data_IF_051011390802
#
_entry.id   IF_051011390802
#
_cell.length_a   1.000
_cell.length_b   1.000
_cell.length_c   1.000
_cell.angle_alpha   90.00
_cell.angle_beta   90.00
_cell.angle_gamma   90.00
#
_symmetry.space_group_name_H-M   'P 1'
#
loop_
_entity.id
_entity.type
_entity.pdbx_description
1 polymer ?
#
# COMPACT_ATOMS: atom_id res chain seq x y z
N UNK A 1 -6.86 52.44 -46.07
CA UNK A 1 -5.98 51.36 -46.31
C UNK A 1 -7.46 50.23 -45.11
N UNK A 2 -8.08 49.46 -46.06
CA UNK A 2 -8.69 48.33 -45.50
C UNK A 2 -7.99 47.32 -45.47
N UNK A 3 -7.78 46.69 -43.93
CA UNK A 3 -7.11 45.47 -43.62
C UNK A 3 -8.71 44.51 -43.83
N UNK A 4 -8.34 44.00 -45.37
CA UNK A 4 -9.21 42.37 -45.30
C UNK A 4 -9.27 41.38 -44.35
N UNK A 5 -10.18 40.98 -43.60
CA UNK A 5 -10.64 39.76 -42.82
C UNK A 5 -9.84 39.02 -43.03
N UNK A 6 -8.98 38.14 -42.29
CA UNK A 6 -8.36 37.09 -42.44
C UNK A 6 -9.90 36.00 -42.50
N UNK A 7 -9.99 35.34 -43.69
CA UNK A 7 -10.80 34.31 -43.84
C UNK A 7 -10.36 33.09 -42.55
N UNK A 8 -11.69 33.17 -42.00
CA UNK A 8 -11.53 32.00 -40.92
C UNK A 8 -11.76 30.61 -41.61
N UNK A 9 -10.06 30.22 -40.99
CA UNK A 9 -10.50 28.35 -42.18
C UNK A 9 -11.65 27.32 -41.10
N UNK A 10 -12.53 27.21 -42.17
CA UNK A 10 -13.43 26.54 -42.01
C UNK A 10 -13.76 25.29 -41.50
N UNK A 11 -12.91 24.76 -39.87
CA UNK A 11 -12.63 23.28 -39.99
C UNK A 11 -13.77 22.09 -39.97
N UNK A 12 -13.73 21.46 -41.11
CA UNK A 12 -14.38 20.14 -41.58
C UNK A 12 -14.18 19.15 -39.65
N UNK A 13 -15.95 19.25 -39.73
CA UNK A 13 -15.42 18.31 -38.55
C UNK A 13 -16.85 17.01 -39.30
N UNK A 14 -15.51 15.85 -39.09
CA UNK A 14 -15.97 14.23 -39.50
C UNK A 14 -16.18 13.40 -37.92
N UNK A 15 -17.39 13.32 -38.09
CA UNK A 15 -18.10 12.80 -37.05
C UNK A 15 -18.39 11.27 -37.20
N UNK A 16 -18.83 10.26 -35.83
CA UNK A 16 -19.58 9.50 -36.49
C UNK A 16 -18.64 8.03 -36.99
N UNK A 17 -17.34 8.17 -37.08
CA UNK A 17 -15.90 7.96 -37.37
C UNK A 17 -16.26 6.20 -37.00
N UNK A 18 -15.46 4.56 -37.73
CA UNK A 18 -16.43 3.44 -37.30
C UNK A 18 -15.48 3.27 -36.33
N UNK A 19 -15.16 2.60 -35.57
CA UNK A 19 -14.04 1.96 -34.82
C UNK A 19 -14.68 0.85 -33.53
N UNK A 20 -13.42 -0.04 -33.12
CA UNK A 20 -13.75 -1.63 -32.85
C UNK A 20 -13.48 -1.48 -31.57
N UNK A 21 -13.43 -1.62 -30.09
CA UNK A 21 -13.02 -1.85 -28.79
C UNK A 21 -12.62 -3.18 -28.95
N UNK A 22 -11.63 -3.21 -27.89
CA UNK A 22 -10.58 -4.53 -27.17
C UNK A 22 -10.80 -4.08 -25.80
N UNK A 23 -10.76 -5.22 -24.99
CA UNK A 23 -10.50 -4.99 -23.59
C UNK A 23 -9.28 -5.55 -23.31
N UNK A 24 -8.12 -4.83 -22.94
CA UNK A 24 -6.24 -4.95 -22.71
C UNK A 24 -6.70 -4.59 -21.47
N UNK A 25 -6.76 -3.54 -21.00
CA UNK A 25 -6.48 -2.49 -19.81
C UNK A 25 -7.50 -3.67 -18.33
N UNK A 26 -6.50 -4.21 -17.43
CA UNK A 26 -7.17 -5.00 -16.14
C UNK A 26 -7.74 -6.20 -16.69
N UNK A 27 -7.27 -6.93 -17.55
CA UNK A 27 -7.95 -7.88 -18.00
C UNK A 27 -7.56 -9.51 -17.45
N UNK A 28 -6.77 -9.46 -16.42
CA UNK A 28 -6.49 -10.52 -15.56
C UNK A 28 -6.89 -10.26 -14.59
N UNK A 29 -6.25 -8.73 -13.88
CA UNK A 29 -6.57 -7.91 -12.70
C UNK A 29 -6.89 -6.31 -12.24
N UNK A 30 -8.44 -6.67 -11.58
CA UNK A 30 -8.17 -4.74 -11.46
C UNK A 30 -8.02 -4.45 -9.83
N UNK A 31 -6.96 -4.02 -9.83
CA UNK A 31 -7.02 -3.35 -8.04
C UNK A 31 -6.85 -2.27 -7.93
N UNK A 32 -8.08 -1.84 -7.03
CA UNK A 32 -8.72 -0.17 -6.37
C UNK A 32 -7.47 -0.33 -5.14
N UNK A 33 -7.14 0.87 -4.84
CA UNK A 33 -6.26 1.56 -3.87
C UNK A 33 -6.65 2.89 -3.33
N UNK A 34 -7.40 3.02 -2.16
CA UNK A 34 -7.74 4.01 -1.56
C UNK A 34 -6.73 4.38 -1.01
N UNK A 35 -5.65 5.74 -0.74
CA UNK A 35 -4.44 5.77 -0.81
C UNK A 35 -4.64 7.11 -0.23
N UNK A 36 -3.65 7.90 0.90
CA UNK A 36 -3.78 8.89 1.72
C UNK A 36 -3.33 10.30 1.02
N UNK A 37 -4.57 11.30 0.93
CA UNK A 37 -4.16 12.80 -0.02
C UNK A 37 -2.56 12.94 0.27
N UNK A 38 -1.61 12.62 1.46
CA UNK A 38 -0.22 13.18 1.57
C UNK A 38 0.42 11.85 1.35
N UNK A 39 0.15 11.01 0.89
CA UNK A 39 1.33 9.61 0.83
C UNK A 39 2.30 10.13 -0.84
N UNK A 40 2.96 10.19 -0.50
CA UNK A 40 4.32 10.46 -1.50
C UNK A 40 4.66 8.93 -2.14
N UNK A 41 4.56 7.64 -1.62
CA UNK A 41 5.58 6.20 -1.68
C UNK A 41 4.87 5.46 -2.29
N UNK A 42 3.65 5.28 -1.67
CA UNK A 42 2.89 3.77 -1.93
C UNK A 42 2.53 3.85 -3.47
N UNK A 43 1.91 4.45 -3.89
CA UNK A 43 1.94 4.84 -5.89
C UNK A 43 3.11 4.34 -6.88
N UNK A 44 4.40 5.03 -5.68
CA UNK A 44 5.72 4.66 -6.61
C UNK A 44 6.29 3.53 -6.58
N UNK A 45 6.15 2.97 -5.13
CA UNK A 45 6.88 1.46 -4.97
C UNK A 45 5.87 0.42 -5.66
N UNK A 46 4.23 0.83 -5.79
CA UNK A 46 3.46 -0.14 -6.52
C UNK A 46 3.61 -0.48 -7.78
N UNK A 47 4.08 0.34 -8.24
CA UNK A 47 4.62 0.97 -9.95
C UNK A 47 5.76 0.15 -10.26
N UNK A 48 6.79 -0.22 -8.99
CA UNK A 48 7.57 -1.03 -8.90
C UNK A 48 7.38 -2.45 -9.09
N UNK A 49 6.45 -3.21 -8.07
CA UNK A 49 6.19 -4.05 -7.00
C UNK A 49 5.45 -5.22 -8.36
N UNK A 50 4.38 -4.10 -9.03
CA UNK A 50 3.38 -5.01 -9.33
C UNK A 50 3.09 -4.35 -11.15
N UNK A 51 4.09 -5.21 -11.84
CA UNK A 51 4.53 -5.17 -13.16
C UNK A 51 4.02 -6.53 -13.99
N UNK A 52 2.84 -6.94 -14.17
CA UNK A 52 2.03 -7.97 -14.94
C UNK A 52 1.38 -7.30 -15.87
N UNK A 53 1.59 -8.06 -16.94
CA UNK A 53 1.03 -7.64 -18.17
C UNK A 53 -0.70 -7.93 -17.84
N UNK A 54 -1.50 -7.07 -17.98
CA UNK A 54 -3.13 -7.37 -17.68
C UNK A 54 -3.83 -7.21 -16.06
N UNK A 55 -2.33 -6.43 -15.67
CA UNK A 55 -2.86 -6.46 -13.93
C UNK A 55 -2.66 -4.66 -14.12
N UNK A 56 -3.73 -4.15 -13.64
CA UNK A 56 -4.01 -2.56 -13.55
C UNK A 56 -4.06 -2.09 -12.00
N UNK A 57 -3.77 -1.18 -11.42
CA UNK A 57 -3.81 -0.28 -10.20
C UNK A 57 -4.77 0.94 -10.87
N UNK A 58 -5.74 1.01 -9.70
CA UNK A 58 -6.51 2.51 -9.84
C UNK A 58 -6.71 3.00 -8.76
N UNK A 59 -6.30 4.20 -8.72
CA UNK A 59 -6.48 5.10 -7.22
C UNK A 59 -7.44 5.77 -6.70
N UNK A 60 -7.80 6.56 -5.52
CA UNK A 60 -8.30 7.40 -4.91
C UNK A 60 -7.85 7.92 -3.69
N UNK A 61 -7.33 9.36 -3.89
CA UNK A 61 -7.08 9.73 -2.69
C UNK A 61 -8.15 10.38 -1.59
N UNK A 62 -7.73 10.08 -0.31
CA UNK A 62 -8.97 10.24 0.48
C UNK A 62 -8.29 11.00 1.53
N UNK A 63 -9.06 12.48 1.99
CA UNK A 63 -8.51 13.09 2.70
C UNK A 63 -8.00 12.79 4.40
N UNK A 64 -6.80 13.29 4.63
CA UNK A 64 -5.97 12.85 5.82
C UNK A 64 -5.59 14.03 6.79
N UNK A 65 -4.99 14.01 7.80
CA UNK A 65 -4.23 15.12 8.79
C UNK A 65 -2.64 14.73 7.98
N UNK A 66 -1.95 15.73 8.06
CA UNK A 66 0.19 15.55 7.53
C UNK A 66 0.21 14.80 9.37
N UNK A 67 -0.24 15.18 10.53
CA UNK A 67 -0.18 14.48 11.64
C UNK A 67 -0.55 13.19 12.14
N UNK A 68 -0.01 12.27 12.20
CA UNK A 68 -0.16 10.91 12.56
C UNK A 68 -0.56 11.01 14.46
N UNK A 69 -1.54 10.59 14.30
CA UNK A 69 -2.51 10.28 15.87
C UNK A 69 -3.26 9.45 15.70
N UNK A 70 -3.84 8.54 16.78
CA UNK A 70 -5.11 7.76 16.71
C UNK A 70 -6.22 8.32 16.67
N UNK A 71 -6.44 10.09 16.76
CA UNK A 71 -7.60 10.68 16.38
C UNK A 71 -7.36 11.07 14.90
N UNK A 72 -7.04 11.28 14.33
CA UNK A 72 -6.54 11.83 13.41
C UNK A 72 -6.63 10.42 11.70
N UNK A 73 -6.30 9.06 12.39
CA UNK A 73 -6.40 8.09 11.87
C UNK A 73 -7.86 7.65 11.93
N UNK A 74 -8.42 8.13 13.11
CA UNK A 74 -10.16 7.74 12.89
C UNK A 74 -10.76 8.45 12.38
N UNK A 75 -10.15 9.40 11.88
CA UNK A 75 -11.39 10.55 11.23
C UNK A 75 -11.51 10.64 9.91
N UNK A 76 -10.53 9.32 9.24
CA UNK A 76 -10.94 9.09 7.82
C UNK A 76 -12.16 8.47 7.84
N UNK A 77 -12.75 7.47 8.77
CA UNK A 77 -13.75 6.56 8.58
C UNK A 77 -14.65 6.81 7.16
N UNK A 78 -15.31 7.91 7.61
CA UNK A 78 -16.64 8.46 6.95
C UNK A 78 -16.47 8.92 5.40
N UNK A 79 -15.31 9.09 5.18
CA UNK A 79 -14.69 9.40 3.95
C UNK A 79 -14.00 7.50 3.27
N UNK A 80 -13.82 6.77 4.16
CA UNK A 80 -14.00 5.44 3.50
C UNK A 80 -14.42 4.70 2.03
N UNK A 81 -15.54 4.83 2.31
CA UNK A 81 -16.30 4.15 1.29
C UNK A 81 -16.60 5.26 0.31
N UNK A 82 -17.02 6.52 0.40
CA UNK A 82 -17.38 7.51 -0.93
C UNK A 82 -15.88 7.86 -1.67
N UNK A 83 -14.84 7.55 -0.94
CA UNK A 83 -13.39 7.58 -1.81
C UNK A 83 -13.82 6.42 -2.79
N UNK A 84 -13.42 5.21 -1.86
CA UNK A 84 -13.68 4.22 -2.82
C UNK A 84 -14.70 4.03 -3.75
N UNK A 85 -16.10 4.07 -3.95
CA UNK A 85 -16.64 4.62 -4.89
C UNK A 85 -15.94 5.32 -5.86
N UNK A 86 -15.22 6.18 -6.03
CA UNK A 86 -14.84 6.72 -7.32
C UNK A 86 -13.62 6.33 -8.26
N UNK A 87 -12.93 5.15 -7.57
CA UNK A 87 -12.54 4.11 -8.58
C UNK A 87 -13.28 3.40 -9.53
N UNK A 88 -13.37 3.73 -10.31
CA UNK A 88 -14.02 3.15 -11.93
C UNK A 88 -15.22 2.89 -11.44
N UNK A 89 -15.89 4.15 -11.31
CA UNK A 89 -17.72 3.86 -11.05
C UNK A 89 -18.44 3.31 -11.84
N UNK A 90 -19.18 2.04 -11.50
CA UNK A 90 -19.99 1.28 -11.79
C UNK A 90 -19.10 -0.16 -12.47
N UNK A 91 -18.02 -0.34 -12.48
CA UNK A 91 -17.07 -1.16 -12.60
C UNK A 91 -16.62 -2.59 -11.50
N UNK A 92 -16.27 -3.33 -11.75
CA UNK A 92 -16.08 -4.61 -11.00
C UNK A 92 -14.58 -4.49 -10.59
N UNK A 93 -14.10 -4.26 -9.01
CA UNK A 93 -12.47 -4.95 -9.20
C UNK A 93 -12.70 -5.94 -8.56
N UNK A 94 -11.28 -6.82 -8.99
CA UNK A 94 -10.78 -8.01 -7.83
C UNK A 94 -10.65 -8.20 -6.85
N UNK A 95 -10.06 -6.99 -6.53
CA UNK A 95 -9.15 -6.07 -5.15
C UNK A 95 -9.60 -5.04 -5.08
N UNK A 96 -9.88 -5.24 -3.85
CA UNK A 96 -9.96 -3.51 -3.08
C UNK A 96 -9.08 -3.11 -1.76
N UNK A 97 -8.51 -2.56 -1.98
CA UNK A 97 -7.52 -2.07 -0.05
C UNK A 97 -7.84 -0.27 -0.39
N UNK A 98 -7.83 -0.54 1.34
CA UNK A 98 -6.97 1.08 1.83
C UNK A 98 -5.80 0.96 2.83
N UNK A 99 -4.95 1.48 1.69
CA UNK A 99 -3.70 1.39 1.66
C UNK A 99 -3.51 2.55 2.91
N UNK A 100 -3.05 2.15 4.18
CA UNK A 100 -3.28 2.98 5.41
C UNK A 100 -2.68 2.14 6.56
N UNK A 101 -1.56 1.50 7.13
CA UNK A 101 -1.69 1.29 7.68
C UNK A 101 -1.92 1.02 9.55
N UNK A 102 -1.27 2.03 9.42
CA UNK A 102 -2.13 2.49 11.16
C UNK A 102 -3.66 2.86 11.19
N UNK A 103 -3.93 3.77 10.27
CA UNK A 103 -5.38 3.72 10.25
C UNK A 103 -6.16 2.69 9.91
N UNK A 104 -6.01 1.72 9.56
CA UNK A 104 -6.49 0.10 9.04
C UNK A 104 -6.36 -0.58 10.74
N UNK A 105 -5.18 -0.35 11.46
CA UNK A 105 -5.09 -1.23 12.96
C UNK A 105 -5.98 0.03 14.08
N UNK A 106 -6.25 1.02 14.04
CA UNK A 106 -7.11 2.03 14.66
C UNK A 106 -7.99 2.04 14.35
N UNK A 107 -8.79 1.90 13.00
CA UNK A 107 -10.07 1.73 13.02
C UNK A 107 -10.52 -0.10 13.03
N UNK A 108 -9.58 -1.11 12.91
CA UNK A 108 -10.14 -2.10 13.22
C UNK A 108 -10.14 -2.16 11.55
N UNK A 109 -9.12 -4.16 11.32
CA UNK A 109 -9.55 -4.38 9.71
C UNK A 109 -10.83 -4.67 9.47
N UNK A 110 -11.71 -5.75 10.49
CA UNK A 110 -13.18 -5.63 9.94
C UNK A 110 -13.95 -4.21 9.50
N UNK A 111 -13.79 -3.37 10.17
CA UNK A 111 -14.33 -2.37 9.88
C UNK A 111 -13.60 -1.36 8.88
N UNK A 112 -12.68 -1.85 8.38
CA UNK A 112 -12.03 -1.31 6.74
C UNK A 112 -12.88 -2.27 5.86
N UNK A 113 -12.83 -3.38 5.65
CA UNK A 113 -13.28 -4.04 5.39
C UNK A 113 -14.83 -3.83 4.83
N UNK A 114 -15.79 -3.47 5.73
CA UNK A 114 -17.43 -3.48 6.03
C UNK A 114 -17.00 -2.29 5.06
N UNK A 115 -16.65 -1.21 5.38
CA UNK A 115 -16.47 0.29 4.62
C UNK A 115 -16.19 0.00 2.90
N UNK A 116 -15.31 -0.51 3.16
CA UNK A 116 -14.70 -0.84 1.70
C UNK A 116 -15.35 -1.81 0.79
N UNK A 117 -16.25 -2.73 1.14
CA UNK A 117 -17.43 -3.92 0.77
C UNK A 117 -18.63 -2.62 0.61
N UNK A 118 -18.87 -2.02 1.30
CA UNK A 118 -19.97 -0.90 0.89
C UNK A 118 -20.06 -0.14 -0.23
N UNK A 119 -18.93 0.39 -0.76
CA UNK A 119 -18.43 0.74 -1.90
C UNK A 119 -17.94 -0.10 -3.37
N UNK A 120 -17.76 -1.06 -2.93
CA UNK A 120 -17.56 -2.23 -3.90
C UNK A 120 -18.15 -4.13 -3.82
N UNK A 121 -19.00 -4.29 -3.30
CA UNK A 121 -19.24 -5.42 -2.44
C UNK A 121 -19.01 -6.59 -3.46
N UNK A 122 -18.23 -6.93 -4.35
CA UNK A 122 -17.87 -7.86 -5.12
C UNK A 122 -16.35 -8.08 -4.98
N UNK A 123 -15.62 -6.98 -4.58
CA UNK A 123 -13.99 -7.28 -4.45
C UNK A 123 -13.66 -8.08 -3.43
N UNK A 124 -12.66 -8.44 -2.97
CA UNK A 124 -11.88 -8.87 -2.05
C UNK A 124 -11.29 -7.85 -1.57
N UNK A 125 -11.41 -7.38 0.26
CA UNK A 125 -10.94 -6.59 0.38
C UNK A 125 -9.73 -6.88 1.30
N UNK A 126 -8.70 -5.70 1.29
CA UNK A 126 -7.39 -6.10 1.97
C UNK A 126 -6.53 -4.31 2.63
N UNK A 127 -5.90 -4.46 3.66
CA UNK A 127 -5.03 -3.19 4.00
C UNK A 127 -3.51 -3.59 4.26
N UNK A 128 -2.76 -2.66 5.07
CA UNK A 128 -1.56 -3.40 4.75
C UNK A 128 -1.03 -3.88 6.09
N UNK A 129 -1.84 -3.85 7.29
CA UNK A 129 -1.73 -4.50 8.16
C UNK A 129 -2.10 -6.13 8.04
N UNK A 130 -3.63 -6.54 7.74
CA UNK A 130 -3.90 -7.51 6.96
C UNK A 130 -3.07 -8.18 6.16
N UNK A 131 -2.84 -7.86 5.45
CA UNK A 131 -1.40 -7.99 4.43
C UNK A 131 -0.21 -8.42 4.92
N UNK A 132 0.39 -7.23 6.01
CA UNK A 132 1.17 -8.14 6.62
C UNK A 132 1.37 -9.37 7.79
N UNK A 133 -0.09 -9.60 8.16
CA UNK A 133 -0.53 -10.96 9.01
C UNK A 133 -0.26 -12.06 8.00
N UNK A 134 -1.05 -11.78 6.52
CA UNK A 134 -0.59 -13.03 5.90
C UNK A 134 0.99 -13.24 5.08
N UNK A 135 1.51 -11.72 5.13
CA UNK A 135 3.04 -12.28 4.93
C UNK A 135 3.83 -13.22 6.02
N UNK A 136 3.35 -12.82 7.55
CA UNK A 136 4.37 -13.19 8.48
C UNK A 136 3.84 -15.00 8.30
N UNK A 137 2.33 -15.14 8.01
CA UNK A 137 2.19 -16.72 7.84
C UNK A 137 3.05 -17.24 6.61
N UNK A 138 2.59 -16.91 5.68
CA UNK A 138 3.47 -17.44 4.01
C UNK A 138 4.48 -17.86 4.57
N UNK A 139 5.05 -16.53 5.29
CA UNK A 139 6.53 -16.76 5.78
C UNK A 139 7.21 -17.70 6.50
N UNK A 140 6.42 -18.37 7.05
CA UNK A 140 6.73 -18.95 8.63
C UNK A 140 6.98 -18.58 9.95
N UNK A 141 6.80 -17.32 9.78
CA UNK A 141 7.03 -16.21 11.14
C UNK A 141 6.33 -16.14 12.45
N UNK A 142 6.94 -16.31 13.26
CA UNK A 142 6.50 -16.07 14.62
C UNK A 142 7.12 -14.79 15.68
N UNK A 143 8.45 -14.78 15.83
CA UNK A 143 8.97 -13.32 16.43
C UNK A 143 9.06 -12.18 15.66
N UNK A 144 8.75 -11.32 15.13
CA UNK A 144 8.44 -10.26 14.27
C UNK A 144 9.26 -8.77 15.04
N UNK A 145 10.55 -8.70 14.51
CA UNK A 145 11.40 -7.40 14.32
C UNK A 145 10.49 -5.97 13.84
N UNK A 146 10.11 -4.91 14.39
CA UNK A 146 9.16 -3.99 14.17
C UNK A 146 9.65 -2.62 13.95
N UNK A 147 9.73 -1.68 12.52
CA UNK A 147 10.26 -0.61 12.97
C UNK A 147 9.29 0.30 12.28
N UNK A 148 8.75 1.36 12.88
CA UNK A 148 8.05 2.85 12.80
C UNK A 148 8.36 3.93 12.31
N UNK A 149 7.77 4.60 11.91
CA UNK A 149 7.91 6.43 12.05
C UNK A 149 7.46 6.94 13.01
N UNK A 150 6.64 6.17 13.62
CA UNK A 150 5.28 6.57 14.68
C UNK A 150 5.75 6.89 16.14
N UNK A 151 5.12 8.43 16.75
CA UNK A 151 4.98 8.37 18.28
C UNK A 151 4.66 6.71 19.04
N UNK A 152 4.73 7.16 20.29
CA UNK A 152 4.16 6.17 21.76
C UNK A 152 3.28 5.66 20.78
N UNK A 153 2.22 6.17 21.34
CA UNK A 153 0.67 6.13 20.91
C UNK A 153 0.22 5.09 19.47
N UNK A 154 0.92 5.50 18.46
CA UNK A 154 0.47 5.07 17.40
C UNK A 154 1.27 3.81 17.62
N UNK A 155 2.59 3.71 18.03
CA UNK A 155 3.49 2.21 18.61
C UNK A 155 2.98 1.64 19.26
N UNK A 156 2.18 1.91 20.18
CA UNK A 156 1.36 0.93 20.81
C UNK A 156 0.15 -0.18 20.47
N UNK A 157 -0.49 0.93 19.35
CA UNK A 157 -1.44 0.32 18.82
C UNK A 157 -1.15 -0.86 17.50
N UNK A 158 -0.06 -0.81 16.96
CA UNK A 158 1.05 -1.46 16.21
C UNK A 158 1.04 -2.66 16.49
N UNK A 159 2.13 -2.71 18.01
CA UNK A 159 2.45 -3.76 18.76
C UNK A 159 1.36 -4.64 19.04
N UNK A 160 0.14 -4.32 20.22
CA UNK A 160 -0.98 -4.90 20.26
C UNK A 160 -1.80 -5.00 19.41
N UNK A 161 -1.70 -4.59 18.02
CA UNK A 161 -2.61 -5.57 16.97
C UNK A 161 -1.90 -6.87 16.17
N UNK A 162 -0.61 -6.79 16.57
CA UNK A 162 0.42 -7.59 15.91
C UNK A 162 0.23 -8.99 16.80
N UNK A 163 0.32 -8.18 18.28
CA UNK A 163 0.63 -9.61 18.88
C UNK A 163 -1.26 -10.45 19.55
N UNK A 164 -2.27 -9.51 18.96
CA UNK A 164 -3.25 -10.11 19.29
C UNK A 164 -3.52 -11.17 17.95
N UNK A 165 -2.98 -10.91 16.54
CA UNK A 165 -3.44 -11.70 16.04
C UNK A 165 -2.12 -13.09 16.25
N UNK A 166 -1.78 -13.22 17.32
CA UNK A 166 -0.47 -14.23 18.12
C UNK A 166 0.65 -14.84 17.39
N UNK A 167 1.45 -13.26 16.98
CA UNK A 167 2.80 -13.35 16.83
C UNK A 167 3.71 -12.59 18.37
N UNK A 168 4.87 -12.82 18.87
CA UNK A 168 5.45 -12.14 19.01
C UNK A 168 6.26 -11.03 18.55
N UNK A 169 6.52 -10.17 19.46
CA UNK A 169 7.35 -8.91 19.04
C UNK A 169 8.21 -8.31 19.87
N UNK A 170 9.86 -9.20 19.55
CA UNK A 170 10.74 -9.03 21.32
C UNK A 170 11.71 -7.90 20.95
N UNK A 171 11.43 -7.36 19.59
CA UNK A 171 12.17 -5.91 19.34
C UNK A 171 11.04 -4.78 18.74
N UNK A 172 11.00 -3.73 18.99
CA UNK A 172 10.33 -2.56 18.53
C UNK A 172 11.40 -1.10 18.04
N UNK A 173 11.66 -0.87 16.63
CA UNK A 173 12.02 0.15 16.92
C UNK A 173 11.17 1.51 16.18
N UNK A 174 11.60 2.68 16.89
CA UNK A 174 10.76 4.08 15.97
C UNK A 174 11.39 5.49 15.89
N UNK A 175 11.22 6.21 14.83
CA UNK A 175 12.01 6.91 14.61
C UNK A 175 11.11 8.59 15.24
N UNK A 176 10.06 8.35 16.04
CA UNK A 176 9.05 8.74 16.40
C UNK A 176 8.83 10.41 15.83
N UNK A 177 8.89 10.36 14.39
CA UNK A 177 8.44 11.43 13.34
C UNK A 177 6.66 11.16 12.87
N UNK A 178 5.88 12.10 13.69
CA UNK A 178 4.80 11.86 13.04
C UNK A 178 4.14 12.96 12.36
N UNK A 179 5.11 13.35 11.86
CA UNK A 179 4.46 13.92 10.19
C UNK A 179 5.33 13.15 8.91
N UNK A 180 4.14 13.23 8.29
CA UNK A 180 3.93 11.99 7.31
C UNK A 180 4.74 12.41 6.25
N UNK A 181 4.52 13.62 5.41
CA UNK A 181 5.52 14.04 4.77
C UNK A 181 7.04 13.77 4.91
N UNK A 182 7.69 14.23 6.43
CA UNK A 182 8.84 13.91 6.75
C UNK A 182 9.22 12.77 6.33
N UNK A 183 8.00 11.28 6.91
CA UNK A 183 8.22 10.13 6.90
C UNK A 183 9.10 9.49 5.67
N UNK A 184 7.86 9.97 4.55
CA UNK A 184 8.38 10.01 3.29
C UNK A 184 9.78 10.41 2.46
N UNK A 185 10.19 11.15 3.55
CA UNK A 185 11.73 11.69 2.86
C UNK A 185 12.63 10.71 3.80
N UNK A 186 12.62 9.76 4.90
CA UNK A 186 13.85 9.15 5.32
C UNK A 186 14.23 8.50 4.15
N UNK A 187 15.66 8.37 4.78
CA UNK A 187 16.76 7.43 3.03
C UNK A 187 16.66 6.12 3.77
N UNK A 188 16.81 5.68 2.47
CA UNK A 188 17.41 4.07 2.74
C UNK A 188 18.71 3.75 3.75
N UNK A 189 19.43 4.37 3.30
CA UNK A 189 20.48 4.28 4.56
C UNK A 189 20.31 4.68 6.11
N UNK A 190 19.37 5.20 6.56
CA UNK A 190 18.54 5.43 7.91
C UNK A 190 18.21 4.57 8.02
N UNK A 191 17.09 3.75 7.41
CA UNK A 191 15.97 2.57 7.25
C UNK A 191 16.71 1.50 7.48
N UNK A 192 17.94 1.30 6.48
CA UNK A 192 18.93 -0.23 6.76
C UNK A 192 19.74 0.20 8.43
N UNK A 193 20.12 1.35 8.10
CA UNK A 193 21.02 1.00 10.00
C UNK A 193 20.25 1.19 10.76
N UNK A 194 18.87 1.44 10.80
CA UNK A 194 17.80 1.12 12.23
C UNK A 194 17.27 -0.44 12.01
N UNK A 195 17.13 -0.74 10.86
CA UNK A 195 17.15 -2.42 10.72
C UNK A 195 17.94 -2.98 11.55
N UNK A 196 19.41 -2.70 10.59
CA UNK A 196 20.56 -3.46 11.59
C UNK A 196 20.66 -3.24 13.18
N UNK A 197 20.50 -1.99 13.30
CA UNK A 197 20.41 -1.76 14.75
C UNK A 197 19.66 -2.38 15.93
N UNK A 198 18.31 -2.37 14.92
CA UNK A 198 17.21 -3.16 16.31
C UNK A 198 17.53 -4.96 16.07
N UNK A 199 17.93 -5.12 15.01
CA UNK A 199 17.92 -6.54 15.11
C UNK A 199 19.21 -7.57 15.57
N UNK A 200 19.96 -6.48 15.91
CA UNK A 200 21.63 -6.87 16.42
C UNK A 200 21.60 -7.87 17.93
N UNK A 201 20.46 -8.17 18.14
CA UNK A 201 20.66 -9.06 19.64
C UNK A 201 19.27 -9.84 19.98
N UNK A 202 18.49 -9.58 18.61
CA UNK A 202 17.69 -10.69 19.07
C UNK A 202 17.29 -11.92 17.58
N UNK A 203 16.61 -12.96 18.22
CA UNK A 203 15.86 -13.74 17.98
C UNK A 203 14.72 -13.11 17.10
N UNK A 204 14.63 -13.28 15.79
CA UNK A 204 13.71 -12.97 15.03
C UNK A 204 13.23 -13.65 13.95
N UNK A 205 12.45 -13.78 13.11
CA UNK A 205 12.01 -14.78 12.08
C UNK A 205 11.75 -13.80 10.73
N UNK A 206 11.16 -12.43 10.89
CA UNK A 206 11.18 -11.75 10.17
C UNK A 206 11.09 -10.22 10.32
N UNK A 207 11.50 -9.15 9.34
CA UNK A 207 11.47 -7.92 10.10
C UNK A 207 10.52 -6.97 9.18
N UNK A 208 9.52 -6.24 10.06
CA UNK A 208 8.51 -5.21 9.31
C UNK A 208 8.25 -4.01 9.65
N UNK A 209 8.56 -3.58 8.40
CA UNK A 209 8.71 -1.86 8.75
C UNK A 209 7.28 -1.50 8.19
N UNK A 210 6.82 -0.86 8.84
CA UNK A 210 5.33 -0.48 9.11
C UNK A 210 4.61 1.25 9.13
N UNK A 211 4.69 1.07 7.96
CA UNK A 211 4.10 2.67 6.97
C UNK A 211 4.05 2.51 5.55
N UNK A 212 3.42 3.00 5.34
CA UNK A 212 3.10 3.19 3.64
C UNK A 212 3.96 4.26 3.09
N UNK A 213 4.00 5.41 3.80
CA UNK A 213 4.56 6.65 3.60
C UNK A 213 6.55 6.11 3.45
N UNK A 214 7.14 4.98 3.95
CA UNK A 214 8.33 4.41 4.40
C UNK A 214 8.56 4.19 2.86
N UNK A 215 9.49 4.30 2.21
CA UNK A 215 10.08 4.00 1.08
C UNK A 215 11.12 2.67 1.47
N UNK A 216 10.67 1.31 1.21
CA UNK A 216 12.33 0.50 1.40
C UNK A 216 11.59 -0.40 -0.05
N UNK A 217 10.59 -1.06 -0.70
CA UNK A 217 10.02 -1.61 -1.26
C UNK A 217 11.79 -2.00 -2.29
N UNK A 218 12.39 -1.29 -3.07
CA UNK A 218 13.49 -1.35 -3.84
C UNK A 218 14.60 -2.29 -3.19
N UNK A 219 14.70 -2.08 -2.14
CA UNK A 219 15.86 -2.64 -1.01
C UNK A 219 15.80 -3.72 -0.59
N UNK A 220 14.66 -4.17 -0.32
CA UNK A 220 14.23 -5.16 0.32
C UNK A 220 15.16 -6.92 0.30
N UNK A 221 15.28 -7.32 -1.22
CA UNK A 221 16.36 -8.12 -1.31
C UNK A 221 17.69 -7.87 -1.36
N UNK A 222 18.04 -6.99 -0.80
CA UNK A 222 19.36 -6.50 -0.46
C UNK A 222 19.69 -6.49 0.69
N UNK A 223 18.97 -6.09 1.42
CA UNK A 223 18.63 -6.30 2.90
C UNK A 223 18.36 -7.64 3.56
N UNK A 224 17.37 -8.13 2.93
CA UNK A 224 17.41 -9.76 3.27
C UNK A 224 18.90 -10.49 3.28
N UNK A 225 19.35 -10.32 1.62
CA UNK A 225 20.84 -10.58 1.88
C UNK A 225 22.30 -10.77 2.84
N UNK A 226 21.74 -9.42 3.56
CA UNK A 226 22.66 -8.79 4.49
C UNK A 226 22.41 -9.59 5.85
N UNK A 227 21.19 -9.45 6.22
CA UNK A 227 20.40 -9.60 7.53
C UNK A 227 20.39 -11.00 7.36
N UNK A 228 20.06 -12.06 6.50
CA UNK A 228 19.46 -13.45 6.62
C UNK A 228 18.47 -13.76 7.34
N UNK A 229 17.72 -12.88 7.27
CA UNK A 229 16.12 -13.34 7.60
C UNK A 229 15.00 -12.33 6.63
N UNK A 230 14.07 -12.56 6.60
CA UNK A 230 12.89 -11.99 5.72
C UNK A 230 12.96 -10.97 5.84
N UNK A 231 12.81 -9.88 5.11
CA UNK A 231 12.62 -8.54 5.55
C UNK A 231 10.40 -7.82 4.65
N UNK A 232 9.92 -7.64 5.48
CA UNK A 232 8.77 -6.86 4.08
C UNK A 232 7.90 -5.36 4.45
N UNK A 233 7.39 -4.71 4.07
CA UNK A 233 6.93 -3.35 4.64
C UNK A 233 5.42 -3.47 4.00
N UNK A 234 4.48 -2.34 4.77
CA UNK A 234 3.77 -2.15 4.57
C UNK A 234 3.10 -2.19 3.14
N UNK A 235 3.52 -1.71 2.13
CA UNK A 235 3.43 -1.80 0.43
C UNK A 235 3.93 -3.14 0.33
N UNK A 236 5.33 -3.77 0.68
CA UNK A 236 5.61 -4.54 -0.06
C UNK A 236 5.10 -6.08 0.28
N UNK A 237 3.92 -5.94 1.43
CA UNK A 237 3.16 -6.94 2.16
C UNK A 237 2.15 -6.84 1.39
N UNK A 238 0.96 -5.16 1.27
CA UNK A 238 0.17 -4.93 0.46
C UNK A 238 0.24 -5.43 -0.87
N UNK A 239 1.05 -5.24 -1.89
CA UNK A 239 2.03 -5.23 -3.41
C UNK A 239 1.21 -7.07 -3.46
N UNK A 240 2.12 -7.72 -2.37
CA UNK A 240 1.79 -9.21 -2.71
C UNK A 240 0.62 -9.65 -2.20
N UNK A 241 0.03 -9.32 -1.33
CA UNK A 241 -1.32 -9.90 -1.21
C UNK A 241 -2.53 -9.56 -1.87
N UNK A 242 -2.41 -8.10 -2.76
CA UNK A 242 -3.22 -7.60 -3.41
C UNK A 242 -3.10 -8.60 -5.18
N UNK A 243 -2.04 -9.19 -5.41
CA UNK A 243 -1.55 -9.83 -6.13
C UNK A 243 -2.03 -11.58 -5.97
N UNK A 244 -2.12 -12.09 -4.74
CA UNK A 244 -2.72 -13.41 -3.97
C UNK A 244 -3.97 -13.13 -4.29
N UNK A 245 -4.81 -12.39 -3.99
CA UNK A 245 -6.18 -12.09 -3.69
C UNK A 245 -6.68 -12.16 -4.72
N UNK A 246 -5.90 -11.47 -5.72
CA UNK A 246 -6.33 -11.00 -7.49
C UNK A 246 -6.11 -12.64 -8.28
N UNK A 247 -5.49 -13.69 -7.56
CA UNK A 247 -5.16 -15.24 -8.18
C UNK A 247 -3.86 -14.74 -8.86
N UNK A 248 -3.04 -13.81 -8.75
CA UNK A 248 -1.76 -14.03 -9.78
C UNK A 248 -0.74 -14.68 -8.90
N UNK A 249 -0.20 -16.02 -9.02
CA UNK A 249 0.70 -16.36 -8.37
C UNK A 249 2.11 -16.57 -8.54
N UNK A 250 2.33 -15.26 -9.48
CA UNK A 250 3.94 -15.74 -10.22
C UNK A 250 4.72 -15.11 -9.50
N UNK A 251 5.87 -15.76 -9.03
CA UNK A 251 7.07 -15.52 -8.55
C UNK A 251 8.09 -14.24 -8.96
N UNK A 252 8.62 -13.52 -7.74
CA UNK A 252 9.25 -12.60 -8.43
C UNK A 252 10.34 -12.54 -7.09
N UNK A 253 11.01 -13.44 -7.26
CA UNK A 253 12.48 -13.68 -6.20
C UNK A 253 12.88 -12.30 -6.41
N UNK A 254 13.04 -11.62 -7.27
CA UNK A 254 13.97 -10.22 -7.21
C UNK A 254 13.18 -9.15 -6.01
N UNK A 255 11.70 -9.11 -5.77
CA UNK A 255 11.52 -8.44 -4.79
C UNK A 255 11.57 -8.73 -3.35
N UNK A 256 12.31 -9.95 -3.27
CA UNK A 256 12.82 -10.58 -2.19
C UNK A 256 11.81 -11.77 -1.32
N UNK A 257 11.88 -12.73 0.08
CA UNK A 257 11.38 -13.77 -0.10
C UNK A 257 10.09 -14.28 -0.26
N UNK A 258 9.37 -12.73 0.42
CA UNK A 258 7.89 -13.08 0.26
C UNK A 258 7.31 -13.48 -1.31
N UNK A 259 8.04 -12.30 -1.97
CA UNK A 259 7.38 -12.58 -3.52
C UNK A 259 7.79 -13.96 -4.19
N UNK A 260 8.67 -14.89 -3.58
CA UNK A 260 8.57 -16.50 -3.47
C UNK A 260 7.77 -17.37 -3.42
N UNK A 261 7.07 -16.84 -1.79
CA UNK A 261 6.36 -17.41 -1.40
C UNK A 261 4.54 -18.17 -2.45
#
# INVERSE_FOLDING_TARGET
IFIEGTDMTHTEMIENLPFTTSQVIGMRARIGMVVLATDYTLEHEMRQMIQFPGVDIYYARIANSTIITPETLRAMKPLLASTAELILPGDILDVLSFACTSASIALGTPVVSQCLNAAKPEAKTTNPAFAAFAAFQALGAKRIAVLTPYDRAVNDLVKTSIEDEGFEVPVFGSFNEPHDPTVASIDANSLKAAIMRITERHDIDVVFISCTSVRIAADVATIESELGVPVTSSNHALAWHCLRLAGIDEKVPQLGQLFSC
#
